data_IF_193947995961
#
_entry.id   IF_193947995961
#
_cell.length_a   1.000
_cell.length_b   1.000
_cell.length_c   1.000
_cell.angle_alpha   90.00
_cell.angle_beta   90.00
_cell.angle_gamma   90.00
#
_symmetry.space_group_name_H-M   'P 1'
#
loop_
_entity.id
_entity.type
_entity.pdbx_description
1 polymer ?
#
# COMPACT_ATOMS: atom_id res chain seq x y z
N UNK A 1 19.71 27.09 -30.30
CA UNK A 1 17.45 26.87 -30.70
C UNK A 1 16.98 26.43 -29.58
N UNK A 2 16.58 27.33 -28.71
CA UNK A 2 15.57 27.32 -27.12
C UNK A 2 14.59 26.29 -27.57
N UNK A 3 14.81 24.94 -27.26
CA UNK A 3 12.92 24.30 -27.30
C UNK A 3 12.73 24.48 -26.38
N UNK A 4 11.48 25.29 -26.39
CA UNK A 4 10.38 25.97 -25.52
C UNK A 4 9.81 24.69 -24.77
N UNK A 5 10.17 24.24 -23.44
CA UNK A 5 9.42 23.29 -22.65
C UNK A 5 7.90 23.71 -22.62
N UNK A 6 7.06 23.07 -23.00
CA UNK A 6 5.40 23.38 -23.35
C UNK A 6 5.05 23.74 -21.57
N UNK A 7 4.55 25.02 -21.37
CA UNK A 7 3.62 25.41 -19.82
C UNK A 7 2.67 24.37 -19.68
N UNK A 8 3.04 23.92 -18.74
CA UNK A 8 2.12 22.66 -18.64
C UNK A 8 0.95 23.29 -17.65
N UNK A 9 -0.25 23.59 -18.37
CA UNK A 9 -1.42 24.03 -17.17
C UNK A 9 -2.04 23.31 -16.15
N UNK A 10 -1.84 23.91 -15.21
CA UNK A 10 -1.93 23.00 -13.95
C UNK A 10 -3.73 22.06 -14.24
N UNK A 11 -3.39 21.23 -13.12
CA UNK A 11 -4.23 19.71 -13.34
C UNK A 11 -5.47 20.39 -12.57
N UNK A 12 -6.48 21.79 -13.14
CA UNK A 12 -7.28 22.24 -11.95
C UNK A 12 -8.60 22.97 -12.98
N UNK A 13 -9.96 23.13 -12.46
CA UNK A 13 -10.79 23.59 -13.16
C UNK A 13 -11.62 22.20 -14.14
N UNK A 14 -12.11 22.94 -14.97
CA UNK A 14 -12.94 22.46 -15.91
C UNK A 14 -12.22 20.76 -16.29
N UNK A 15 -11.22 20.89 -16.95
CA UNK A 15 -10.61 19.51 -16.99
C UNK A 15 -10.46 18.34 -15.78
N UNK A 16 -10.38 18.74 -14.67
CA UNK A 16 -10.06 18.26 -13.94
C UNK A 16 -11.91 17.40 -13.09
N UNK A 17 -13.05 18.36 -13.43
CA UNK A 17 -14.10 18.02 -13.20
C UNK A 17 -14.97 16.89 -14.40
N UNK A 18 -14.68 17.41 -15.79
CA UNK A 18 -14.72 16.18 -16.95
C UNK A 18 -13.80 15.17 -16.69
N UNK A 19 -12.74 14.99 -16.32
CA UNK A 19 -11.87 13.67 -16.16
C UNK A 19 -12.54 13.13 -14.68
N UNK A 20 -12.89 13.38 -13.85
CA UNK A 20 -13.53 12.81 -12.92
C UNK A 20 -15.22 12.96 -13.03
N UNK A 21 -15.84 13.07 -13.92
CA UNK A 21 -17.09 12.65 -13.89
C UNK A 21 -16.71 11.58 -15.07
N UNK A 22 -16.38 11.40 -15.92
CA UNK A 22 -15.34 10.51 -16.86
C UNK A 22 -15.61 9.20 -16.01
N UNK A 23 -14.71 9.17 -15.09
CA UNK A 23 -14.37 7.86 -13.88
C UNK A 23 -15.49 7.54 -13.37
N UNK A 24 -16.15 8.71 -12.60
CA UNK A 24 -16.96 8.09 -11.35
C UNK A 24 -18.46 8.66 -11.85
N UNK A 25 -18.35 9.25 -12.77
CA UNK A 25 -19.93 9.59 -13.33
C UNK A 25 -20.70 10.78 -12.63
N UNK A 26 -22.26 10.94 -12.45
CA UNK A 26 -22.58 12.01 -11.89
C UNK A 26 -22.91 12.56 -10.89
N UNK A 27 -22.20 11.40 -10.02
CA UNK A 27 -22.13 11.72 -8.62
C UNK A 27 -20.53 11.98 -8.14
N UNK A 28 -20.57 11.88 -6.31
CA UNK A 28 -19.42 11.70 -5.51
C UNK A 28 -18.11 12.73 -4.97
N UNK A 29 -18.51 14.01 -5.40
CA UNK A 29 -17.92 14.93 -4.77
C UNK A 29 -17.57 15.11 -3.60
N UNK A 30 -19.36 14.50 -2.59
CA UNK A 30 -19.38 14.74 -1.72
C UNK A 30 -20.04 13.75 -0.60
N UNK A 31 -20.36 12.67 -1.18
CA UNK A 31 -21.15 11.33 -0.56
C UNK A 31 -19.84 10.60 -0.09
N UNK A 32 -18.76 10.50 -0.17
CA UNK A 32 -18.14 9.75 0.06
C UNK A 32 -16.60 10.11 1.02
N UNK A 33 -17.12 9.77 2.34
CA UNK A 33 -16.34 10.31 3.75
C UNK A 33 -15.28 8.91 3.85
N UNK A 34 -14.27 8.63 4.39
CA UNK A 34 -14.14 7.65 5.05
C UNK A 34 -15.11 6.97 6.16
N UNK A 35 -15.20 5.41 5.07
CA UNK A 35 -15.98 4.68 5.99
C UNK A 35 -15.46 5.45 7.98
N UNK A 36 -15.87 5.82 8.55
CA UNK A 36 -15.93 5.88 10.20
C UNK A 36 -15.86 4.16 10.60
N UNK A 37 -16.94 3.03 10.23
CA UNK A 37 -17.06 1.97 10.39
C UNK A 37 -15.51 1.19 10.46
N UNK A 38 -14.52 1.45 9.65
CA UNK A 38 -13.13 0.93 9.73
C UNK A 38 -12.22 1.44 11.06
N UNK A 39 -12.89 2.41 11.61
CA UNK A 39 -12.59 2.68 12.93
C UNK A 39 -13.35 1.75 13.98
N UNK A 40 -14.18 1.43 13.84
CA UNK A 40 -14.96 0.63 14.69
C UNK A 40 -13.88 0.16 16.03
N UNK A 41 -14.01 -0.57 16.90
CA UNK A 41 -13.08 -1.49 17.57
C UNK A 41 -13.05 -2.80 17.82
N UNK A 42 -14.62 -3.13 16.99
CA UNK A 42 -14.17 -4.19 16.61
C UNK A 42 -13.53 -4.66 15.33
N UNK A 43 -13.38 -3.79 14.41
CA UNK A 43 -12.49 -3.96 13.46
C UNK A 43 -11.01 -3.88 13.44
N UNK A 44 -10.74 -2.86 14.72
CA UNK A 44 -9.32 -2.75 15.19
C UNK A 44 -8.63 -4.30 16.26
N UNK A 45 -9.79 -4.43 16.88
CA UNK A 45 -9.11 -5.69 17.39
C UNK A 45 -9.30 -6.96 16.38
N UNK A 46 -9.99 -7.25 15.50
CA UNK A 46 -10.02 -8.58 14.68
C UNK A 46 -8.73 -7.77 13.87
N UNK A 47 -8.41 -6.97 13.38
CA UNK A 47 -6.97 -6.67 12.65
C UNK A 47 -5.48 -6.96 13.78
N UNK A 48 -6.10 -6.55 15.01
CA UNK A 48 -4.49 -6.79 15.55
C UNK A 48 -4.66 -8.51 15.65
N UNK A 49 -6.11 -8.94 15.80
CA UNK A 49 -5.96 -10.62 15.93
C UNK A 49 -5.16 -10.97 14.76
N UNK A 50 -5.53 -10.93 13.63
CA UNK A 50 -4.76 -11.74 12.54
C UNK A 50 -3.36 -11.12 11.96
N UNK A 51 -2.74 -9.55 12.35
CA UNK A 51 -1.43 -9.61 12.63
C UNK A 51 -0.89 -10.42 13.98
N UNK A 52 -1.19 -10.78 15.00
CA UNK A 52 -0.89 -11.69 16.05
C UNK A 52 -0.25 -12.47 15.21
N UNK A 53 -1.48 -13.57 14.46
CA UNK A 53 -1.56 -14.96 14.10
C UNK A 53 -0.80 -14.93 13.42
N UNK A 54 -0.19 -13.99 12.24
CA UNK A 54 0.80 -14.21 10.97
C UNK A 54 1.87 -13.92 11.85
N UNK A 55 2.03 -13.17 13.07
CA UNK A 55 3.62 -12.68 13.79
C UNK A 55 4.12 -13.92 15.22
N UNK A 56 3.10 -15.11 14.93
CA UNK A 56 2.99 -15.72 16.21
C UNK A 56 3.94 -17.03 15.72
N UNK A 57 5.99 -16.42 15.65
CA UNK A 57 6.62 -17.57 15.91
C UNK A 57 7.43 -17.21 17.23
N UNK A 58 8.14 -18.37 18.36
CA UNK A 58 8.49 -18.51 18.82
C UNK A 58 10.28 -18.03 18.70
N UNK A 59 10.59 -17.27 18.86
CA UNK A 59 12.15 -16.47 18.42
C UNK A 59 12.98 -16.86 19.83
N UNK A 60 14.13 -17.82 19.72
CA UNK A 60 15.16 -17.90 20.85
C UNK A 60 16.42 -16.81 20.18
N UNK A 61 16.42 -15.53 21.37
CA UNK A 61 17.25 -14.91 21.12
C UNK A 61 18.46 -15.01 21.71
N UNK A 62 18.53 -15.54 22.17
CA UNK A 62 20.02 -16.39 23.06
C UNK A 62 21.35 -15.62 22.54
N UNK A 63 21.51 -16.09 21.82
CA UNK A 63 22.31 -16.23 20.17
C UNK A 63 22.76 -14.65 20.11
N UNK A 64 22.16 -13.97 19.43
CA UNK A 64 22.06 -12.68 19.34
C UNK A 64 22.21 -11.13 20.63
N UNK A 65 21.36 -11.94 21.46
CA UNK A 65 21.48 -10.99 22.60
C UNK A 65 23.73 -10.34 22.66
N UNK A 66 24.08 -11.67 22.50
CA UNK A 66 25.71 -11.32 22.51
C UNK A 66 26.31 -11.24 20.96
N UNK A 67 25.76 -11.48 19.66
CA UNK A 67 26.23 -11.15 18.73
C UNK A 67 26.08 -9.33 18.18
N UNK A 68 27.40 -9.34 17.76
CA UNK A 68 27.53 -8.03 16.94
C UNK A 68 27.08 -7.62 16.12
N UNK A 69 26.51 -8.63 15.20
CA UNK A 69 25.91 -8.15 14.27
C UNK A 69 24.45 -8.57 13.68
N UNK A 70 23.86 -8.18 13.06
CA UNK A 70 22.30 -8.12 12.29
C UNK A 70 22.65 -9.75 12.23
N UNK A 71 21.22 -10.22 12.49
CA UNK A 71 20.94 -11.67 11.44
C UNK A 71 20.23 -11.21 10.05
N UNK A 72 20.32 -12.17 9.38
CA UNK A 72 19.91 -11.77 7.70
C UNK A 72 18.34 -11.86 8.18
N UNK A 73 17.84 -12.25 8.48
CA UNK A 73 16.39 -12.38 8.71
C UNK A 73 16.03 -11.19 9.15
N UNK A 74 16.43 -10.45 9.86
CA UNK A 74 16.36 -9.26 10.97
C UNK A 74 15.66 -10.03 12.02
N UNK A 75 15.53 -11.00 12.45
CA UNK A 75 15.09 -11.51 13.78
C UNK A 75 16.08 -10.96 15.10
N UNK A 76 15.35 -10.82 15.85
CA UNK A 76 16.10 -10.64 17.53
C UNK A 76 16.93 -9.13 17.25
N UNK A 77 16.20 -8.14 16.34
CA UNK A 77 16.41 -6.75 16.62
C UNK A 77 16.05 -6.04 17.46
N UNK A 78 14.77 -6.74 17.80
CA UNK A 78 14.06 -6.23 19.21
C UNK A 78 14.03 -7.18 20.42
N UNK A 79 14.59 -6.85 21.16
CA UNK A 79 15.04 -8.60 21.71
C UNK A 79 13.27 -8.84 22.82
N UNK A 80 12.58 -8.08 23.31
CA UNK A 80 10.97 -7.77 23.74
C UNK A 80 9.94 -8.75 22.41
N UNK A 81 10.33 -8.26 21.47
CA UNK A 81 9.45 -8.85 20.39
C UNK A 81 10.45 -8.78 19.15
N UNK A 82 10.71 -10.13 19.09
CA UNK A 82 11.56 -10.51 18.57
C UNK A 82 11.70 -10.73 16.95
N UNK A 83 10.35 -10.91 16.45
CA UNK A 83 9.69 -11.07 15.14
C UNK A 83 9.81 -9.94 14.33
N UNK A 84 9.54 -8.80 15.22
CA UNK A 84 9.57 -7.14 14.79
C UNK A 84 10.76 -7.01 13.42
N UNK A 85 10.15 -6.65 12.40
CA UNK A 85 10.44 -6.48 11.10
C UNK A 85 11.53 -7.13 10.20
N UNK A 86 11.76 -8.17 11.16
CA UNK A 86 11.65 -9.69 10.13
C UNK A 86 11.35 -10.52 8.78
N UNK A 87 12.27 -10.16 7.79
CA UNK A 87 11.59 -10.66 6.89
C UNK A 87 10.78 -11.75 7.04
N UNK A 88 10.00 -12.73 5.67
CA UNK A 88 8.79 -13.16 5.67
C UNK A 88 8.38 -13.11 7.03
N UNK A 89 7.46 -11.80 7.01
CA UNK A 89 6.30 -11.66 8.08
C UNK A 89 5.69 -11.07 7.45
N UNK A 90 4.29 -10.69 8.28
CA UNK A 90 3.22 -9.87 7.57
C UNK A 90 3.84 -8.29 7.61
N UNK A 91 3.14 -7.74 6.65
CA UNK A 91 2.87 -6.28 6.63
C UNK A 91 2.76 -5.90 7.63
N UNK A 92 2.89 -4.74 8.76
CA UNK A 92 2.13 -4.30 9.58
C UNK A 92 0.97 -3.07 8.89
N UNK A 93 -0.20 -3.30 9.80
CA UNK A 93 -1.36 -3.04 9.48
C UNK A 93 -1.63 -1.26 10.43
N UNK A 94 -1.05 0.02 9.89
CA UNK A 94 -1.60 1.34 10.52
C UNK A 94 -2.91 1.68 10.75
N UNK A 95 -3.94 1.20 9.99
CA UNK A 95 -5.48 1.30 9.76
C UNK A 95 -6.16 -0.24 9.66
N UNK A 96 -7.47 -0.19 10.49
CA UNK A 96 -8.32 -1.56 9.70
C UNK A 96 -8.64 -1.90 8.30
N UNK A 97 -8.52 -3.49 8.01
CA UNK A 97 -8.63 -3.52 6.73
C UNK A 97 -10.13 -3.29 6.41
N UNK A 98 -10.49 -2.51 4.96
CA UNK A 98 -11.67 -2.47 4.24
C UNK A 98 -11.83 -3.49 3.32
N UNK A 99 -11.98 -4.93 3.44
CA UNK A 99 -12.46 -5.65 2.19
C UNK A 99 -14.14 -5.42 2.32
N UNK A 100 -14.77 -6.01 0.97
CA UNK A 100 -15.86 -6.02 0.63
C UNK A 100 -16.37 -7.22 1.58
N UNK A 101 -16.05 -8.40 1.54
CA UNK A 101 -16.57 -9.78 2.91
C UNK A 101 -15.64 -9.50 4.08
N UNK A 102 -15.08 -8.21 4.16
CA UNK A 102 -14.51 -8.20 5.61
C UNK A 102 -13.05 -9.48 5.92
N UNK A 103 -12.70 -9.96 4.49
CA UNK A 103 -11.72 -11.13 4.86
C UNK A 103 -10.55 -10.60 3.40
N UNK A 104 -10.74 -10.88 2.24
CA UNK A 104 -10.00 -11.34 1.19
C UNK A 104 -10.77 -10.47 0.11
N UNK A 105 -11.51 -10.07 -0.36
CA UNK A 105 -12.42 -9.91 -1.51
C UNK A 105 -11.96 -7.49 -1.68
N UNK A 106 -11.39 -7.43 -2.96
CA UNK A 106 -11.30 -6.15 -3.15
C UNK A 106 -12.41 -5.06 -2.21
N UNK A 107 -11.57 -3.59 -2.21
CA UNK A 107 -12.84 -2.86 -1.64
C UNK A 107 -14.53 -2.67 -2.58
N UNK A 108 -15.06 -2.22 -1.82
CA UNK A 108 -16.47 -1.89 -2.29
C UNK A 108 -16.19 -0.13 -2.40
N UNK A 109 -16.80 0.29 -3.52
CA UNK A 109 -17.19 1.77 -3.50
C UNK A 109 -18.08 1.88 -1.47
N UNK A 110 -18.07 3.45 -1.57
CA UNK A 110 -18.64 3.83 -0.53
C UNK A 110 -20.61 3.63 -0.70
N UNK A 111 -20.57 3.57 -2.00
CA UNK A 111 -22.37 3.23 -2.61
C UNK A 111 -22.56 1.89 -2.46
N UNK A 112 -21.67 0.87 -2.33
CA UNK A 112 -21.66 -0.58 -2.49
C UNK A 112 -22.01 -0.72 -3.95
N UNK A 113 -20.98 -0.08 -4.66
CA UNK A 113 -20.97 -0.02 -6.34
C UNK A 113 -20.01 -0.68 -6.52
N UNK A 114 -19.14 -1.94 -7.67
CA UNK A 114 -17.55 -1.81 -7.65
C UNK A 114 -16.85 -0.21 -8.21
N UNK A 115 -16.13 -0.61 -7.56
CA UNK A 115 -14.70 0.55 -7.84
C UNK A 115 -14.35 0.56 -9.19
N UNK A 116 -13.90 1.72 -10.01
CA UNK A 116 -13.74 1.99 -11.85
C UNK A 116 -12.82 1.15 -11.58
N UNK A 117 -12.42 0.61 -13.02
CA UNK A 117 -11.68 -0.28 -13.48
C UNK A 117 -10.29 0.84 -13.49
N UNK A 118 -9.04 0.22 -12.79
CA UNK A 118 -7.98 0.72 -12.88
C UNK A 118 -7.82 1.34 -14.10
N UNK A 119 -7.58 0.31 -15.66
CA UNK A 119 -7.37 1.02 -16.49
C UNK A 119 -8.27 1.95 -17.03
N UNK A 120 -8.95 2.52 -16.91
CA UNK A 120 -9.94 3.92 -16.73
C UNK A 120 -9.53 4.53 -16.63
N UNK A 121 -8.86 4.44 -14.87
CA UNK A 121 -8.32 5.56 -13.60
C UNK A 121 -6.75 6.07 -14.31
N UNK A 122 -5.98 5.12 -14.67
CA UNK A 122 -5.05 5.19 -15.05
C UNK A 122 -4.48 5.97 -16.73
N UNK A 123 -6.27 5.56 -17.51
CA UNK A 123 -5.82 6.26 -18.85
C UNK A 123 -6.24 8.21 -18.41
N UNK A 124 -7.55 8.01 -17.80
CA UNK A 124 -7.93 9.60 -17.50
C UNK A 124 -6.93 10.34 -16.85
N UNK A 125 -6.01 9.69 -15.37
CA UNK A 125 -5.19 10.76 -14.82
C UNK A 125 -4.33 10.47 -14.68
N UNK A 126 -3.43 9.53 -15.40
CA UNK A 126 -1.81 9.52 -15.49
C UNK A 126 -1.56 9.48 -16.99
N UNK A 127 -2.51 10.60 -17.42
CA UNK A 127 -1.43 10.99 -18.69
C UNK A 127 -0.26 11.37 -18.54
N UNK A 128 0.89 11.57 -19.39
CA UNK A 128 1.99 11.92 -19.32
C UNK A 128 2.19 13.42 -19.03
N UNK A 129 1.88 14.35 -19.00
CA UNK A 129 1.99 15.64 -19.10
C UNK A 129 3.15 16.33 -18.25
N UNK A 130 4.32 15.72 -17.85
CA UNK A 130 5.51 16.40 -17.20
C UNK A 130 6.50 15.79 -17.51
N UNK A 131 7.23 16.47 -17.77
CA UNK A 131 8.91 16.47 -18.21
C UNK A 131 9.13 16.24 -16.63
N UNK A 132 10.94 15.27 -17.06
CA UNK A 132 11.54 15.30 -15.66
C UNK A 132 12.36 16.62 -15.56
N UNK A 133 12.05 16.56 -13.64
CA UNK A 133 12.40 18.07 -13.63
C UNK A 133 13.84 18.44 -13.76
N UNK A 134 14.13 19.68 -14.27
CA UNK A 134 15.57 19.61 -14.80
C UNK A 134 16.77 19.67 -13.52
N UNK A 135 16.30 19.64 -12.25
CA UNK A 135 17.14 20.22 -11.05
C UNK A 135 17.61 18.60 -10.42
N UNK A 136 16.81 17.44 -10.99
CA UNK A 136 16.89 16.09 -10.19
C UNK A 136 17.77 15.24 -11.27
N UNK A 137 18.39 14.62 -10.91
CA UNK A 137 19.33 13.90 -11.96
C UNK A 137 18.35 12.41 -11.48
N UNK A 138 19.11 11.41 -12.82
CA UNK A 138 18.32 10.25 -12.72
C UNK A 138 18.70 9.16 -11.57
N UNK A 139 19.65 9.33 -11.07
CA UNK A 139 19.84 8.97 -9.43
C UNK A 139 18.96 8.91 -8.52
N UNK A 140 18.39 10.02 -8.51
CA UNK A 140 17.49 9.79 -7.57
C UNK A 140 15.96 8.86 -7.34
N UNK A 141 16.00 8.42 -8.42
CA UNK A 141 14.45 7.41 -8.97
C UNK A 141 15.32 6.24 -8.33
N UNK A 142 16.17 5.94 -9.31
CA UNK A 142 17.10 4.72 -8.76
C UNK A 142 17.40 4.83 -7.77
N UNK A 143 17.61 5.77 -6.79
CA UNK A 143 17.88 5.52 -5.04
C UNK A 143 16.64 4.99 -4.43
N UNK A 144 15.88 5.78 -4.81
CA UNK A 144 14.23 5.45 -4.77
C UNK A 144 13.87 3.89 -4.91
N UNK A 145 13.84 3.50 -5.69
CA UNK A 145 13.93 2.13 -5.85
C UNK A 145 14.50 1.38 -5.11
N UNK A 146 16.20 1.12 -5.18
CA UNK A 146 16.64 0.46 -3.80
C UNK A 146 16.53 0.55 -2.96
N UNK A 147 15.83 1.76 -1.89
CA UNK A 147 15.45 1.47 -0.82
C UNK A 147 14.39 0.88 -0.61
N UNK A 148 13.11 1.06 -1.65
CA UNK A 148 11.80 0.15 -1.88
C UNK A 148 11.82 -0.77 -1.75
N UNK A 149 13.15 -1.91 -2.16
CA UNK A 149 13.66 -3.04 -2.47
C UNK A 149 13.99 -3.87 -1.46
N UNK A 150 14.76 -2.86 -0.42
CA UNK A 150 15.50 -3.16 0.67
C UNK A 150 14.80 -3.27 1.82
N UNK A 151 13.43 -2.25 1.74
CA UNK A 151 12.44 -2.28 3.07
C UNK A 151 11.33 -3.26 2.50
N UNK A 152 10.82 -3.61 1.48
CA UNK A 152 9.38 -4.80 1.49
C UNK A 152 9.72 -4.83 0.15
N UNK A 153 9.07 -6.49 0.14
CA UNK A 153 8.66 -7.55 -1.56
C UNK A 153 7.50 -7.95 -0.88
N UNK A 154 6.46 -7.88 -1.64
CA UNK A 154 5.22 -8.51 -1.78
C UNK A 154 5.67 -9.34 -2.89
N UNK A 155 5.76 -10.73 -2.33
CA UNK A 155 6.03 -12.07 -3.12
C UNK A 155 4.27 -12.16 -3.51
N UNK A 156 4.15 -12.21 -5.12
CA UNK A 156 2.47 -12.83 -5.62
C UNK A 156 2.81 -13.72 -5.51
N UNK A 157 3.28 -15.00 -5.63
CA UNK A 157 3.73 -16.26 -6.51
C UNK A 157 3.89 -17.16 -5.00
N UNK A 158 4.53 -16.31 -3.42
CA UNK A 158 5.16 -17.19 -2.53
C UNK A 158 4.26 -18.05 -1.99
N UNK A 159 2.94 -18.11 -1.96
CA UNK A 159 2.07 -18.76 -1.14
C UNK A 159 0.49 -18.72 -1.90
N UNK A 160 0.37 -19.45 -2.67
CA UNK A 160 -1.21 -19.63 -3.18
C UNK A 160 -2.04 -20.39 -1.82
N UNK A 161 -1.24 -21.10 -1.17
CA UNK A 161 -1.92 -21.64 0.00
C UNK A 161 -1.65 -21.21 1.35
N UNK A 162 -0.64 -20.05 2.01
CA UNK A 162 -0.46 -20.68 2.99
C UNK A 162 -0.87 -19.71 4.36
N UNK A 163 -1.26 -18.31 3.84
CA UNK A 163 -1.28 -17.43 4.94
C UNK A 163 -2.49 -16.54 4.36
N UNK A 164 -3.17 -16.79 3.25
CA UNK A 164 -5.13 -16.32 3.22
C UNK A 164 -5.93 -17.88 3.49
N UNK A 165 -6.48 -18.32 4.69
CA UNK A 165 -6.99 -19.08 4.73
C UNK A 165 -8.84 -19.23 3.90
N UNK A 166 -8.33 -18.56 2.96
CA UNK A 166 -9.72 -18.56 2.18
C UNK A 166 -9.28 -18.35 0.63
N UNK A 167 -9.00 -19.25 -0.19
CA UNK A 167 -9.19 -19.02 -1.55
C UNK A 167 -10.43 -20.64 -1.56
N UNK A 168 -11.48 -20.78 -2.77
CA UNK A 168 -12.53 -22.20 -2.66
C UNK A 168 -11.57 -23.10 -2.83
#
# INVERSE_FOLDING_TARGET
>A
GASSVPVLRPYVGSQRDEDVQTVYGPQLKRECRMKYEILDPRNIDATRQEITKCSDQYIHCYYSEYSKYRTIDGSCNNLKNPSWGKSDNCLRRVLPFDYADKKSFPRESCTGSPLPNPRLVSNVFHKELRPKPDHLTTHFMEWGQMLAHDLSLNDIYRDYCKWLRSCP
#
